data_IF_543604192533
#
_entry.id   IF_543604192533
#
_cell.length_a   1.000
_cell.length_b   1.000
_cell.length_c   1.000
_cell.angle_alpha   90.00
_cell.angle_beta   90.00
_cell.angle_gamma   90.00
#
_symmetry.space_group_name_H-M   'P 1'
#
loop_
_entity.id
_entity.type
_entity.pdbx_description
1 polymer ?
#
# COMPACT_ATOMS: atom_id res chain seq x y z
N UNK A 1 32.58 17.87 15.00
CA UNK A 1 31.90 18.61 13.71
C UNK A 1 32.67 17.44 12.86
N UNK A 2 33.08 16.28 12.63
CA UNK A 2 34.22 15.70 11.82
C UNK A 2 33.46 14.61 11.70
N UNK A 3 32.54 13.76 12.13
CA UNK A 3 31.94 12.32 12.04
C UNK A 3 30.49 12.46 11.52
N UNK A 4 29.83 13.68 11.59
CA UNK A 4 28.59 14.16 10.90
C UNK A 4 28.55 14.55 9.21
N UNK A 5 29.61 14.88 8.88
CA UNK A 5 29.38 14.71 7.41
C UNK A 5 30.28 13.65 7.05
N UNK A 6 30.89 12.30 7.67
CA UNK A 6 31.12 11.33 6.86
C UNK A 6 29.90 10.57 7.00
N UNK A 7 28.77 10.87 7.96
CA UNK A 7 27.83 9.52 8.15
C UNK A 7 26.78 10.58 7.20
N UNK A 8 26.20 11.92 7.09
CA UNK A 8 25.76 12.45 5.93
C UNK A 8 26.33 12.09 4.21
N UNK A 9 27.54 11.86 3.85
CA UNK A 9 27.95 11.51 2.44
C UNK A 9 27.61 9.94 2.67
N UNK A 10 27.48 9.48 3.36
CA UNK A 10 27.25 7.64 3.43
C UNK A 10 25.71 7.62 3.20
N UNK A 11 25.04 8.42 3.81
CA UNK A 11 23.22 8.58 3.61
C UNK A 11 22.91 9.14 2.19
N UNK A 12 23.68 10.15 1.35
CA UNK A 12 23.99 10.43 0.46
C UNK A 12 24.55 9.22 -0.79
N UNK A 13 25.10 8.89 -0.90
CA UNK A 13 25.26 7.63 -0.84
C UNK A 13 24.20 6.65 -1.46
N UNK A 14 23.64 6.20 -0.05
CA UNK A 14 22.77 5.23 -0.45
C UNK A 14 21.21 5.95 -1.18
N UNK A 15 21.16 6.78 -0.74
CA UNK A 15 20.00 7.56 -1.41
C UNK A 15 19.62 7.26 -2.55
N UNK A 16 21.29 7.81 -3.27
CA UNK A 16 21.43 7.58 -4.58
C UNK A 16 21.86 6.45 -5.32
N UNK A 17 22.28 5.61 -4.82
CA UNK A 17 22.13 3.76 -5.02
C UNK A 17 20.54 3.55 -5.31
N UNK A 18 20.00 3.37 -4.09
CA UNK A 18 18.56 3.26 -4.30
C UNK A 18 17.53 3.84 -5.37
N UNK A 19 18.23 5.23 -5.61
CA UNK A 19 17.08 5.60 -6.90
C UNK A 19 17.92 5.48 -8.04
N UNK A 20 19.48 4.94 -7.78
CA UNK A 20 19.72 4.21 -9.34
C UNK A 20 18.65 3.07 -9.88
N UNK A 21 18.71 1.96 -8.40
CA UNK A 21 18.35 0.76 -8.68
C UNK A 21 16.54 0.56 -8.90
N UNK A 22 15.82 1.91 -8.30
CA UNK A 22 14.64 2.03 -8.63
C UNK A 22 14.28 2.34 -10.39
N UNK A 23 15.72 3.25 -10.56
CA UNK A 23 15.50 3.84 -11.90
C UNK A 23 15.94 2.43 -12.90
N UNK A 24 16.69 1.97 -12.75
CA UNK A 24 17.04 0.32 -13.63
C UNK A 24 16.09 -0.87 -13.52
N UNK A 25 15.41 -1.05 -12.42
CA UNK A 25 14.35 -1.94 -12.36
C UNK A 25 13.21 -1.34 -13.27
N UNK A 26 12.40 0.19 -13.35
CA UNK A 26 11.57 0.58 -14.32
C UNK A 26 12.50 0.44 -15.49
N UNK A 27 13.18 0.79 -15.70
CA UNK A 27 13.77 0.93 -17.21
C UNK A 27 13.86 -0.10 -17.87
N UNK A 28 13.87 -1.78 -16.85
CA UNK A 28 14.31 -3.23 -16.97
C UNK A 28 12.29 -3.45 -17.64
N UNK A 29 11.63 -2.91 -16.88
CA UNK A 29 9.72 -3.64 -16.66
C UNK A 29 9.27 -2.96 -18.05
N UNK A 30 10.04 -1.49 -18.34
CA UNK A 30 9.67 -0.76 -19.64
C UNK A 30 10.08 -1.79 -20.91
N UNK A 31 11.54 -2.08 -20.97
CA UNK A 31 12.12 -3.01 -21.94
C UNK A 31 11.62 -4.62 -21.91
N UNK A 32 10.66 -4.99 -20.87
CA UNK A 32 10.48 -6.64 -21.02
C UNK A 32 9.03 -6.02 -21.86
N UNK A 33 8.06 -5.31 -20.98
CA UNK A 33 7.09 -5.15 -21.64
C UNK A 33 7.23 -4.81 -23.07
N UNK A 34 8.04 -3.85 -23.77
CA UNK A 34 8.65 -3.55 -25.15
C UNK A 34 8.35 -5.48 -26.11
N UNK A 35 9.55 -5.98 -25.28
CA UNK A 35 9.95 -7.10 -26.16
C UNK A 35 9.04 -8.04 -25.93
N UNK A 36 8.02 -7.95 -24.86
CA UNK A 36 6.67 -9.20 -24.69
C UNK A 36 5.73 -8.53 -25.93
N UNK A 37 5.20 -7.52 -26.28
CA UNK A 37 4.41 -7.17 -27.08
C UNK A 37 5.04 -7.67 -28.30
N UNK A 38 3.93 -7.72 -29.41
CA UNK A 38 4.05 -8.22 -30.55
C UNK A 38 4.79 -7.38 -31.62
N UNK A 39 5.83 -6.91 -31.23
CA UNK A 39 6.47 -5.83 -31.79
C UNK A 39 7.13 -5.48 -32.79
N UNK A 40 7.82 -5.32 -34.00
CA UNK A 40 8.54 -6.30 -34.65
C UNK A 40 10.13 -4.94 -34.83
N UNK A 41 10.06 -4.09 -33.37
CA UNK A 41 11.16 -3.68 -33.23
C UNK A 41 12.91 -4.11 -32.69
N UNK A 42 12.64 -5.46 -32.05
CA UNK A 42 14.19 -6.12 -32.17
C UNK A 42 13.59 -7.56 -32.82
N UNK A 43 14.84 -8.45 -33.16
CA UNK A 43 14.81 -9.38 -33.57
C UNK A 43 14.70 -10.80 -32.48
N UNK A 44 14.23 -11.99 -32.43
CA UNK A 44 13.86 -13.24 -31.17
C UNK A 44 15.40 -13.08 -30.93
N UNK A 45 16.60 -12.77 -31.31
CA UNK A 45 18.10 -13.14 -30.71
C UNK A 45 18.19 -11.86 -30.25
N UNK A 46 18.14 -10.78 -30.31
CA UNK A 46 18.00 -9.11 -29.89
C UNK A 46 17.57 -9.02 -28.75
N UNK A 47 16.57 -9.25 -28.91
CA UNK A 47 15.45 -9.45 -27.15
C UNK A 47 15.92 -10.39 -26.21
N UNK A 48 16.60 -11.45 -26.54
CA UNK A 48 17.11 -12.43 -25.36
C UNK A 48 18.53 -11.85 -25.07
N UNK A 49 19.40 -11.69 -26.20
CA UNK A 49 20.35 -10.57 -25.69
C UNK A 49 20.51 -9.68 -24.42
N UNK A 50 18.96 -9.04 -24.67
CA UNK A 50 18.94 -7.27 -24.38
C UNK A 50 19.10 -7.95 -22.73
N UNK A 51 17.72 -9.10 -22.79
CA UNK A 51 17.35 -9.62 -21.17
C UNK A 51 18.40 -10.33 -20.65
N UNK A 52 19.09 -11.00 -21.01
CA UNK A 52 20.60 -11.76 -20.22
C UNK A 52 20.97 -10.63 -20.02
N UNK A 53 21.55 -9.58 -21.05
CA UNK A 53 22.22 -8.50 -20.13
C UNK A 53 21.61 -7.75 -19.00
N UNK A 54 20.23 -7.38 -19.40
CA UNK A 54 19.51 -6.50 -18.00
C UNK A 54 18.99 -7.37 -16.56
N UNK A 55 19.56 -9.35 -16.82
CA UNK A 55 19.69 -9.68 -15.54
C UNK A 55 21.01 -9.79 -15.29
N UNK A 56 21.53 -9.61 -16.07
CA UNK A 56 23.32 -9.55 -15.43
C UNK A 56 23.55 -7.93 -14.52
N UNK A 57 23.17 -7.64 -15.31
CA UNK A 57 23.16 -5.79 -14.61
C UNK A 57 22.40 -5.57 -12.99
N UNK A 58 21.10 -6.24 -13.48
CA UNK A 58 20.24 -6.70 -12.00
C UNK A 58 20.94 -7.11 -10.97
N UNK A 59 21.79 -8.96 -11.25
CA UNK A 59 22.29 -9.13 -10.30
C UNK A 59 23.84 -8.85 -10.15
N UNK A 60 24.31 -7.95 -10.73
CA UNK A 60 25.26 -7.17 -10.95
C UNK A 60 25.46 -5.24 -9.43
N UNK A 61 24.62 -5.15 -9.81
CA UNK A 61 23.68 -4.45 -8.76
C UNK A 61 23.44 -4.51 -7.58
N UNK A 62 22.97 -5.72 -7.35
CA UNK A 62 22.42 -6.54 -5.78
C UNK A 62 23.51 -7.12 -5.27
N UNK A 63 24.82 -7.50 -6.37
CA UNK A 63 25.78 -7.78 -5.42
C UNK A 63 26.82 -6.20 -4.90
N UNK A 64 26.53 -5.56 -5.89
CA UNK A 64 27.55 -3.75 -5.01
C UNK A 64 26.59 -3.68 -3.94
N UNK A 65 25.42 -3.84 -4.14
CA UNK A 65 24.34 -3.30 -2.73
C UNK A 65 24.92 -4.36 -1.71
N UNK A 66 24.73 -5.29 -1.39
CA UNK A 66 25.18 -6.52 -0.60
C UNK A 66 26.81 -5.93 -0.10
N UNK A 67 27.80 -6.08 -0.80
CA UNK A 67 29.20 -5.71 -0.96
C UNK A 67 29.48 -4.05 -0.18
N UNK A 68 28.49 -3.12 -0.39
CA UNK A 68 28.16 -1.64 0.46
C UNK A 68 27.58 -2.01 2.01
N UNK A 69 26.64 -2.85 1.74
CA UNK A 69 26.06 -2.93 3.26
C UNK A 69 26.90 -3.85 4.12
N UNK A 70 27.99 -4.54 3.79
CA UNK A 70 28.82 -5.46 4.46
C UNK A 70 30.01 -4.80 4.59
N UNK A 71 30.68 -3.80 3.95
CA UNK A 71 31.48 -2.74 3.95
C UNK A 71 31.46 -1.76 5.08
N UNK A 72 30.09 -1.56 5.83
CA UNK A 72 29.86 -0.59 6.68
C UNK A 72 30.05 -1.33 7.93
N UNK A 73 29.63 -2.31 8.54
CA UNK A 73 29.64 -3.35 9.88
C UNK A 73 29.84 -5.02 9.38
N UNK A 74 31.38 -5.34 9.72
CA UNK A 74 31.33 -6.79 9.97
C UNK A 74 30.86 -7.04 10.74
N UNK A 75 29.78 -7.57 10.72
CA UNK A 75 28.90 -8.00 12.23
C UNK A 75 28.00 -7.91 12.66
N UNK A 76 27.45 -7.32 12.92
CA UNK A 76 26.12 -6.98 13.24
C UNK A 76 24.73 -6.61 12.24
N UNK A 77 24.32 -8.43 12.35
CA UNK A 77 23.15 -8.72 12.14
C UNK A 77 22.28 -8.39 13.15
N UNK A 78 21.76 -7.09 13.41
CA UNK A 78 20.26 -6.82 13.62
C UNK A 78 19.91 -6.29 12.36
N UNK A 79 18.97 -7.28 11.94
CA UNK A 79 17.95 -7.35 10.87
C UNK A 79 16.85 -6.10 11.57
N UNK A 80 16.44 -4.83 11.58
CA UNK A 80 15.83 -4.20 12.06
C UNK A 80 15.21 -3.69 10.40
N UNK A 81 14.67 -4.34 9.91
CA UNK A 81 13.85 -4.89 9.26
C UNK A 81 12.01 -4.17 10.26
N UNK A 82 12.04 -2.98 10.70
CA UNK A 82 11.15 -2.45 10.22
C UNK A 82 10.54 -2.20 8.59
N UNK A 83 10.46 -3.06 7.83
CA UNK A 83 9.25 -3.51 7.92
C UNK A 83 8.13 -2.56 8.77
N UNK A 84 8.14 -1.05 8.27
CA UNK A 84 6.26 -0.40 7.72
C UNK A 84 5.85 -1.54 6.87
N UNK A 85 5.82 -2.99 8.01
CA UNK A 85 4.18 -3.04 8.82
C UNK A 85 3.03 -2.35 8.02
N UNK A 86 3.11 -2.96 6.90
CA UNK A 86 1.84 -3.71 6.26
C UNK A 86 2.13 -4.08 7.09
N UNK A 87 1.52 -4.98 8.44
CA UNK A 87 1.04 -5.97 8.48
C UNK A 87 0.13 -6.45 7.03
N UNK A 88 0.58 -7.46 6.89
CA UNK A 88 -0.39 -8.35 6.85
C UNK A 88 -1.66 -7.98 6.81
N UNK A 89 -2.64 -7.26 6.71
CA UNK A 89 -3.45 -7.57 6.62
C UNK A 89 -4.35 -8.76 6.08
N UNK A 90 -4.12 -9.66 6.43
CA UNK A 90 -4.56 -11.44 6.56
C UNK A 90 -5.52 -10.73 6.02
N UNK A 91 -5.85 -11.16 5.05
CA UNK A 91 -7.57 -10.81 4.45
C UNK A 91 -8.53 -11.38 4.89
N UNK A 92 -8.84 -10.72 5.82
CA UNK A 92 -10.31 -10.87 6.57
C UNK A 92 -11.20 -10.65 5.02
N UNK A 93 -11.72 -11.66 4.61
CA UNK A 93 -12.83 -11.12 3.61
C UNK A 93 -13.76 -9.97 3.97
N UNK A 94 -14.06 -8.55 3.38
CA UNK A 94 -14.81 -8.05 4.08
C UNK A 94 -16.02 -8.61 3.93
N UNK A 95 -16.84 -8.25 5.61
CA UNK A 95 -17.90 -9.21 5.85
C UNK A 95 -18.75 -8.25 5.00
N UNK A 96 -19.87 -9.88 3.87
CA UNK A 96 -20.72 -9.29 2.94
C UNK A 96 -21.47 -7.91 3.38
N UNK A 97 -21.52 -7.95 4.30
CA UNK A 97 -22.35 -6.91 5.18
C UNK A 97 -22.30 -5.38 4.83
N UNK A 98 -20.85 -5.20 4.81
CA UNK A 98 -19.97 -4.06 4.50
C UNK A 98 -20.05 -3.98 2.66
N UNK A 99 -20.01 -5.02 2.20
CA UNK A 99 -20.45 -4.50 0.69
C UNK A 99 -21.42 -4.02 0.38
N UNK A 100 -22.47 -4.28 1.06
CA UNK A 100 -23.86 -3.97 0.76
C UNK A 100 -23.99 -2.66 0.83
N UNK A 101 -23.23 -1.54 1.80
CA UNK A 101 -23.07 -0.48 2.08
C UNK A 101 -22.61 0.27 1.18
N UNK A 102 -21.60 -0.19 0.29
CA UNK A 102 -20.61 0.82 -0.88
C UNK A 102 -21.78 1.21 -2.09
N UNK A 103 -21.40 2.34 -2.50
CA UNK A 103 -21.69 2.37 -3.73
C UNK A 103 -21.03 1.72 -5.10
N UNK A 104 -21.86 1.29 -6.00
CA UNK A 104 -21.81 0.36 -6.94
C UNK A 104 -20.16 0.72 -7.35
N UNK A 105 -19.70 2.03 -7.86
CA UNK A 105 -18.58 2.52 -8.38
C UNK A 105 -17.29 1.74 -7.75
N UNK A 106 -17.90 1.83 -6.17
CA UNK A 106 -16.87 1.25 -5.33
C UNK A 106 -16.45 -0.20 -5.65
N UNK A 107 -17.37 -0.72 -5.46
CA UNK A 107 -17.78 -2.07 -6.05
C UNK A 107 -16.85 -2.45 -7.29
N UNK A 108 -17.06 -1.90 -8.38
CA UNK A 108 -16.24 -1.69 -9.73
C UNK A 108 -14.60 -1.86 -9.54
N UNK A 109 -14.10 -0.74 -8.63
CA UNK A 109 -13.08 -0.51 -8.15
C UNK A 109 -12.35 -1.59 -7.52
N UNK A 110 -13.09 -2.06 -6.63
CA UNK A 110 -12.68 -3.29 -5.88
C UNK A 110 -12.36 -4.60 -6.89
N UNK A 111 -13.69 -5.10 -7.60
CA UNK A 111 -12.95 -6.03 -8.53
C UNK A 111 -11.95 -5.74 -9.60
N UNK A 112 -11.67 -4.38 -9.88
CA UNK A 112 -10.32 -3.97 -10.73
C UNK A 112 -9.01 -4.19 -9.88
N UNK A 113 -8.76 -3.55 -8.76
CA UNK A 113 -7.46 -3.47 -8.11
C UNK A 113 -7.66 -4.03 -6.43
N UNK A 114 -8.59 -4.59 -6.54
CA UNK A 114 -8.80 -5.22 -4.91
C UNK A 114 -9.25 -4.70 -3.57
N UNK A 115 -9.37 -4.80 -2.78
CA UNK A 115 -10.36 -4.25 -1.72
C UNK A 115 -9.17 -3.30 -1.28
N UNK A 116 -8.26 -3.86 -0.66
CA UNK A 116 -6.77 -3.19 0.13
C UNK A 116 -6.73 -1.69 -0.81
N UNK A 117 -6.29 -2.23 -2.01
CA UNK A 117 -5.90 -0.54 -2.67
C UNK A 117 -7.17 0.19 -2.58
N UNK A 118 -8.28 -0.14 -3.41
CA UNK A 118 -9.16 0.55 -3.50
C UNK A 118 -9.69 1.36 -1.87
N UNK A 119 -9.80 0.79 -0.83
CA UNK A 119 -9.53 1.41 0.77
C UNK A 119 -8.78 2.69 0.73
N UNK A 120 -7.72 2.34 0.45
CA UNK A 120 -6.28 3.39 0.24
C UNK A 120 -6.79 4.73 -0.24
N UNK A 121 -7.38 4.04 -1.64
CA UNK A 121 -7.49 5.29 -2.83
C UNK A 121 -8.66 5.77 -2.52
N UNK A 122 -9.74 5.66 -1.80
CA UNK A 122 -10.93 6.25 -1.27
C UNK A 122 -10.62 6.87 0.00
N UNK A 123 -9.15 6.45 0.95
CA UNK A 123 -8.95 6.96 2.22
C UNK A 123 -8.31 8.46 1.67
N UNK A 124 -7.68 8.58 0.35
CA UNK A 124 -6.33 9.63 0.28
C UNK A 124 -7.53 10.66 -0.61
N UNK A 125 -8.37 10.33 -1.63
CA UNK A 125 -8.67 11.09 -2.80
C UNK A 125 -10.65 10.56 -2.69
N UNK A 126 -10.89 9.99 -1.62
CA UNK A 126 -12.42 10.04 -1.58
C UNK A 126 -13.19 11.73 -1.19
N UNK A 127 -14.13 11.95 -2.31
CA UNK A 127 -14.66 13.27 -2.16
C UNK A 127 -14.30 13.76 -3.24
N UNK A 128 -13.68 13.48 -4.57
CA UNK A 128 -13.32 14.26 -5.62
C UNK A 128 -13.05 13.26 -6.52
N UNK A 129 -13.70 14.91 -7.89
CA UNK A 129 -13.60 13.93 -9.36
C UNK A 129 -11.95 13.91 -9.55
N UNK A 130 -11.51 12.56 -9.84
CA UNK A 130 -10.24 12.16 -10.26
C UNK A 130 -10.26 11.92 -11.52
N UNK A 131 -9.33 13.32 -12.30
CA UNK A 131 -9.01 13.08 -13.50
C UNK A 131 -8.27 11.35 -13.91
N UNK A 132 -8.66 10.59 -14.47
CA UNK A 132 -8.22 9.08 -14.94
C UNK A 132 -7.58 9.39 -16.36
N UNK A 133 -6.45 9.92 -16.81
CA UNK A 133 -6.65 10.00 -18.23
C UNK A 133 -6.04 8.69 -18.61
N UNK A 134 -5.98 8.89 -20.56
CA UNK A 134 -5.35 7.64 -21.43
C UNK A 134 -3.92 8.12 -21.48
N UNK A 135 -3.13 6.50 -21.66
CA UNK A 135 -2.06 6.88 -22.43
C UNK A 135 -0.57 7.37 -21.12
N UNK A 136 0.80 7.16 -22.22
CA UNK A 136 1.59 7.77 -21.61
C UNK A 136 1.97 8.99 -21.26
N UNK A 137 1.08 10.20 -21.56
CA UNK A 137 0.38 11.56 -20.83
C UNK A 137 -0.04 11.62 -19.62
N UNK A 138 -1.03 10.88 -19.80
CA UNK A 138 -1.52 10.38 -18.09
C UNK A 138 -0.41 10.00 -16.90
N UNK A 139 0.04 8.69 -17.32
CA UNK A 139 1.11 7.95 -16.45
C UNK A 139 2.52 8.98 -16.11
N UNK A 140 2.68 9.81 -16.97
CA UNK A 140 3.67 10.78 -16.74
C UNK A 140 3.74 11.71 -15.84
N UNK A 141 2.17 12.25 -16.06
CA UNK A 141 1.27 13.75 -15.53
C UNK A 141 1.44 13.45 -13.79
N UNK A 142 1.32 15.00 -13.44
CA UNK A 142 1.13 15.17 -11.66
C UNK A 142 -0.12 14.25 -10.88
N UNK A 143 -1.27 13.86 -12.18
CA UNK A 143 -2.42 13.29 -11.23
C UNK A 143 -1.67 11.64 -11.27
N UNK A 144 -1.10 10.94 -12.29
CA UNK A 144 -0.31 9.62 -12.33
C UNK A 144 0.38 9.41 -10.89
N UNK A 145 1.60 10.82 -10.68
CA UNK A 145 2.29 10.64 -9.57
C UNK A 145 1.66 11.05 -8.32
N UNK A 146 0.24 11.04 -8.17
CA UNK A 146 -0.47 11.45 -6.95
C UNK A 146 -1.20 9.91 -6.80
N UNK A 147 -1.55 9.31 -7.95
CA UNK A 147 -2.24 7.86 -7.80
C UNK A 147 -0.75 6.97 -7.13
N UNK A 148 0.23 7.43 -7.83
CA UNK A 148 1.43 6.18 -7.28
C UNK A 148 2.25 6.74 -6.02
N UNK A 149 1.55 7.43 -4.88
CA UNK A 149 1.97 7.46 -3.71
C UNK A 149 1.08 6.39 -3.18
N UNK A 150 0.00 5.83 -3.73
CA UNK A 150 -1.08 5.10 -2.92
C UNK A 150 -1.14 3.23 -4.17
N UNK A 151 -0.56 3.45 -4.85
CA UNK A 151 -1.60 2.12 -5.88
C UNK A 151 0.04 2.40 -6.73
N UNK A 152 0.12 1.10 -7.16
CA UNK A 152 1.16 0.53 -8.19
C UNK A 152 1.30 0.98 -9.58
N UNK A 153 1.96 0.95 -10.43
CA UNK A 153 1.60 1.32 -11.91
C UNK A 153 0.80 0.19 -12.42
N UNK A 154 0.76 -0.96 -12.02
CA UNK A 154 0.04 -1.87 -12.93
C UNK A 154 -1.67 -1.64 -12.41
N UNK A 155 -2.02 -1.17 -10.92
CA UNK A 155 -3.33 -0.61 -10.89
C UNK A 155 -3.90 -0.13 -11.66
N UNK A 156 -2.55 1.36 -11.39
CA UNK A 156 -2.81 2.51 -12.30
C UNK A 156 -3.37 2.34 -13.86
N UNK A 157 -2.59 1.01 -14.53
CA UNK A 157 -2.82 0.92 -15.82
C UNK A 157 -4.34 0.10 -15.75
N UNK A 158 -4.62 -0.53 -14.90
CA UNK A 158 -5.79 -1.24 -14.74
C UNK A 158 -6.93 -0.21 -14.74
N UNK A 159 -7.01 0.44 -14.05
CA UNK A 159 -7.62 1.56 -14.26
C UNK A 159 -7.54 2.93 -14.77
N UNK A 160 -6.52 2.88 -15.69
CA UNK A 160 -6.33 3.69 -17.09
C UNK A 160 -7.53 2.76 -18.02
N UNK A 161 -7.26 1.82 -18.35
CA UNK A 161 -7.57 0.90 -19.05
C UNK A 161 -9.66 1.26 -19.52
N UNK A 162 -9.54 0.47 -17.77
CA UNK A 162 -10.83 0.25 -17.79
C UNK A 162 -11.94 1.76 -17.72
N UNK A 163 -11.39 2.91 -16.97
CA UNK A 163 -12.06 4.22 -16.68
C UNK A 163 -12.30 5.04 -18.71
N UNK A 164 -11.08 4.60 -19.26
CA UNK A 164 -11.18 4.89 -20.56
C UNK A 164 -10.66 6.61 -20.36
N UNK A 165 -10.09 7.21 -19.93
CA UNK A 165 -10.00 8.42 -20.19
C UNK A 165 -10.86 9.68 -19.34
N UNK A 166 -11.90 8.96 -18.86
CA UNK A 166 -13.59 9.58 -18.29
C UNK A 166 -13.13 9.91 -16.82
N UNK A 167 -13.16 11.16 -16.58
CA UNK A 167 -13.24 11.67 -14.71
C UNK A 167 -14.35 10.89 -13.91
N UNK A 168 -13.73 10.10 -12.84
CA UNK A 168 -14.29 9.64 -11.74
C UNK A 168 -14.51 10.05 -10.64
N UNK A 169 -15.84 9.94 -10.52
CA UNK A 169 -15.89 10.55 -9.16
C UNK A 169 -15.86 9.81 -8.15
N UNK A 170 -14.66 9.81 -7.08
CA UNK A 170 -14.59 8.84 -5.90
C UNK A 170 -15.00 9.01 -4.69
N UNK A 171 -16.61 8.33 -3.86
CA UNK A 171 -17.28 8.18 -3.09
C UNK A 171 -16.31 8.29 -1.78
N UNK A 172 -16.67 9.51 -0.93
CA UNK A 172 -16.14 9.12 0.53
C UNK A 172 -15.83 7.66 1.35
N UNK A 173 -17.55 7.29 1.01
CA UNK A 173 -17.19 6.07 1.75
C UNK A 173 -17.00 5.87 3.87
N UNK A 174 -17.02 7.50 4.42
CA UNK A 174 -17.50 7.76 5.49
C UNK A 174 -17.68 6.97 6.58
N UNK A 175 -18.64 6.22 6.41
CA UNK A 175 -19.56 5.66 6.92
C UNK A 175 -18.92 4.52 7.09
N UNK A 176 -18.80 3.51 5.78
CA UNK A 176 -18.09 2.52 5.99
C UNK A 176 -16.62 2.55 6.19
N UNK A 177 -15.98 2.97 6.11
CA UNK A 177 -14.60 3.06 6.24
C UNK A 177 -14.34 3.45 8.30
N UNK A 178 -15.26 4.34 8.88
CA UNK A 178 -15.62 4.16 10.19
C UNK A 178 -16.34 2.79 10.69
N UNK A 179 -17.08 1.96 9.85
CA UNK A 179 -17.23 0.92 10.33
C UNK A 179 -16.09 0.33 10.70
N UNK A 180 -15.49 -0.16 9.69
CA UNK A 180 -13.94 -0.71 9.53
C UNK A 180 -13.22 -0.37 10.66
N UNK A 181 -13.23 0.66 10.70
CA UNK A 181 -12.32 1.48 12.23
C UNK A 181 -12.26 0.99 13.16
N UNK A 182 -14.05 0.94 13.64
CA UNK A 182 -14.69 0.45 14.72
C UNK A 182 -14.24 -1.01 15.02
N UNK A 183 -14.33 -1.64 13.73
CA UNK A 183 -14.42 -3.64 13.91
C UNK A 183 -13.00 -3.71 14.06
N UNK A 184 -11.99 -3.09 13.81
CA UNK A 184 -10.70 -3.42 13.74
C UNK A 184 -10.02 -3.32 15.18
N UNK A 185 -10.74 -1.43 15.65
CA UNK A 185 -10.46 -1.62 17.08
C UNK A 185 -11.27 -2.25 17.75
N UNK A 186 -12.56 -2.74 17.66
CA UNK A 186 -12.95 -4.02 18.96
C UNK A 186 -12.05 -5.20 18.70
N UNK A 187 -11.93 -5.73 17.42
CA UNK A 187 -10.92 -7.25 17.60
C UNK A 187 -9.50 -6.77 17.82
N UNK A 188 -8.99 -5.84 18.19
CA UNK A 188 -7.49 -5.34 18.84
C UNK A 188 -7.59 -5.13 20.31
N UNK A 189 -8.76 -4.91 20.58
CA UNK A 189 -9.35 -4.54 22.54
C UNK A 189 -9.43 -6.15 22.93
N UNK A 190 -10.01 -6.90 21.95
CA UNK A 190 -10.64 -8.34 22.37
C UNK A 190 -9.49 -9.14 22.58
N UNK A 191 -8.14 -8.88 21.09
CA UNK A 191 -7.17 -9.11 21.84
C UNK A 191 -6.27 -9.25 23.08
N UNK A 192 -5.78 -7.92 23.30
CA UNK A 192 -5.40 -6.95 24.21
C UNK A 192 -5.98 -7.88 25.50
N UNK A 193 -7.12 -7.89 25.89
CA UNK A 193 -8.01 -8.09 26.99
C UNK A 193 -7.58 -9.91 27.17
N UNK A 194 -7.69 -10.37 26.08
CA UNK A 194 -7.23 -11.74 26.31
C UNK A 194 -6.17 -12.09 26.45
N UNK A 195 -4.78 -11.16 26.01
CA UNK A 195 -3.52 -11.25 26.60
C UNK A 195 -2.96 -10.59 28.11
N UNK A 196 -4.35 -10.35 28.69
CA UNK A 196 -4.38 -10.06 30.18
C UNK A 196 -4.01 -8.67 30.42
N UNK A 197 -4.42 -7.83 29.29
CA UNK A 197 -4.29 -6.29 29.49
C UNK A 197 -5.44 -5.65 30.41
N UNK A 198 -4.85 -4.95 31.31
CA UNK A 198 -6.46 -4.17 31.87
C UNK A 198 -7.45 -3.22 31.22
N UNK A 199 -8.89 -2.74 30.95
CA UNK A 199 -9.42 -2.34 30.09
C UNK A 199 -8.92 -1.05 30.29
N UNK A 200 -8.40 -0.54 31.08
CA UNK A 200 -7.44 1.07 31.50
C UNK A 200 -6.68 1.12 30.33
N UNK A 201 -5.93 0.06 30.41
CA UNK A 201 -4.94 0.23 29.61
C UNK A 201 -4.76 0.62 27.85
N UNK A 202 -5.93 -0.73 27.87
CA UNK A 202 -6.03 -0.63 25.97
C UNK A 202 -7.11 0.71 25.86
N UNK A 203 -7.52 1.70 26.59
CA UNK A 203 -8.60 2.46 26.80
C UNK A 203 -7.45 3.58 26.43
N UNK A 204 -6.23 3.62 27.34
CA UNK A 204 -5.10 4.80 26.67
C UNK A 204 -4.05 4.31 25.81
N UNK A 205 -4.14 3.09 25.17
CA UNK A 205 -3.30 2.77 24.24
C UNK A 205 -3.99 3.05 22.56
N UNK A 206 -5.07 2.71 22.51
CA UNK A 206 -5.92 2.12 21.70
C UNK A 206 -6.34 2.99 20.69
N UNK A 207 -7.11 4.27 21.56
CA UNK A 207 -8.35 5.31 21.10
C UNK A 207 -7.14 6.51 19.91
N UNK A 208 -5.60 6.65 20.80
CA UNK A 208 -4.70 7.32 20.15
C UNK A 208 -4.25 6.83 18.59
N UNK A 209 -4.14 5.43 18.91
CA UNK A 209 -3.72 4.61 17.63
C UNK A 209 -4.96 4.99 16.20
N UNK A 210 -5.99 4.51 16.91
CA UNK A 210 -7.06 5.41 15.71
C UNK A 210 -7.79 6.11 15.35
N UNK A 211 -7.19 7.58 15.97
CA UNK A 211 -7.89 8.88 15.83
C UNK A 211 -8.87 8.78 16.40
N UNK A 212 -8.97 8.19 18.17
CA UNK A 212 -10.48 8.42 18.44
C UNK A 212 -10.51 8.41 19.87
N UNK A 213 -11.52 9.66 20.00
CA UNK A 213 -11.29 10.54 21.87
C UNK A 213 -11.63 8.75 22.33
N UNK A 214 -10.96 9.00 24.01
CA UNK A 214 -11.26 7.77 24.65
C UNK A 214 -13.21 7.57 25.13
N UNK A 215 -13.52 8.59 25.41
CA UNK A 215 -14.91 8.54 25.04
C UNK A 215 -15.54 7.78 24.26
N UNK A 216 -15.25 7.92 23.25
CA UNK A 216 -15.82 7.01 22.06
C UNK A 216 -15.50 5.80 21.78
N UNK A 217 -13.91 5.35 22.92
CA UNK A 217 -13.99 4.22 22.37
C UNK A 217 -14.87 3.34 23.47
N UNK A 218 -15.04 3.93 24.49
CA UNK A 218 -15.84 3.45 25.92
C UNK A 218 -17.49 3.26 25.20
N UNK A 219 -18.12 4.11 24.49
CA UNK A 219 -19.53 4.06 24.25
C UNK A 219 -19.21 3.16 23.07
N UNK A 220 -18.07 2.92 22.57
CA UNK A 220 -18.15 1.70 20.95
C UNK A 220 -18.30 0.41 21.86
N UNK A 221 -17.26 -0.05 22.69
CA UNK A 221 -17.60 -1.01 23.80
C UNK A 221 -19.11 -1.30 24.02
N UNK A 222 -19.71 -0.28 24.97
CA UNK A 222 -21.42 -0.39 24.68
C UNK A 222 -22.11 -0.58 24.15
N UNK A 223 -21.97 0.13 22.91
CA UNK A 223 -23.18 -0.21 21.83
C UNK A 223 -22.59 -1.57 21.51
N UNK A 224 -21.20 -2.29 21.05
CA UNK A 224 -20.95 -3.35 20.30
C UNK A 224 -21.88 -4.52 21.42
N UNK A 225 -21.50 -4.48 22.95
CA UNK A 225 -22.40 -5.19 24.14
C UNK A 225 -23.83 -5.39 24.13
N UNK A 226 -24.09 -3.94 23.55
CA UNK A 226 -25.99 -3.80 23.45
C UNK A 226 -26.61 -4.65 22.23
N UNK A 227 -25.27 -4.70 21.17
CA UNK A 227 -25.77 -5.15 20.24
C UNK A 227 -25.64 -6.94 20.25
N UNK A 228 -24.78 -7.44 20.50
CA UNK A 228 -24.31 -8.77 21.03
C UNK A 228 -25.80 -9.63 21.80
N UNK A 229 -26.03 -8.87 22.82
CA UNK A 229 -27.20 -8.55 23.64
C UNK A 229 -28.90 -8.85 22.95
N UNK A 230 -28.68 -8.18 21.88
CA UNK A 230 -29.84 -7.90 20.48
C UNK A 230 -30.03 -9.08 19.87
N UNK A 231 -28.95 -9.27 19.07
CA UNK A 231 -28.71 -10.76 18.59
C UNK A 231 -28.59 -12.00 19.24
N UNK A 232 -28.25 -12.15 20.69
CA UNK A 232 -28.40 -12.93 21.37
C UNK A 232 -30.02 -13.31 21.59
N UNK A 233 -30.47 -12.68 21.86
CA UNK A 233 -32.06 -12.52 22.42
C UNK A 233 -33.12 -13.05 21.82
N UNK A 234 -32.98 -13.63 20.34
CA UNK A 234 -33.78 -13.86 19.10
C UNK A 234 -33.56 -15.53 19.17
N UNK A 235 -34.13 -15.97 20.39
CA UNK A 235 -35.02 -17.69 20.51
C UNK A 235 -36.24 -17.84 19.53
#
# INVERSE_FOLDING_TARGET
MLKDKSEQQKADFFNRITDITVKINSATDDLTYLMGSNSTYFTEDDAKNILEMLENITSLTTKVLVSAIDSIAPGDIATDSKDTGVNAIQEDPLDPDLISKLPDMVIEIIAIIGLNSTMKLIKSFGGTTFPIGKGIRFLGGPNAKRLRTILSDAEIKELSIYFAGVPLYLPRCDRVLREIRNRVFLKEYHAMRQAGASSLKCMRELPPKYGVTDRYGWDLLKKHRELVKSTGSVK
#
